data_IF_512125492451
#
_entry.id   IF_512125492451
#
_cell.length_a   1.000
_cell.length_b   1.000
_cell.length_c   1.000
_cell.angle_alpha   90.00
_cell.angle_beta   90.00
_cell.angle_gamma   90.00
#
_symmetry.space_group_name_H-M   'P 1'
#
loop_
_entity.id
_entity.type
_entity.pdbx_description
1 polymer ?
#
# COMPACT_ATOMS: atom_id res chain seq x y z
N UNK A 1 -74.39 42.25 -31.62
CA UNK A 1 -74.54 42.23 -29.92
C UNK A 1 -73.12 41.74 -29.77
N UNK A 2 -71.95 42.49 -29.05
CA UNK A 2 -71.17 42.12 -27.98
C UNK A 2 -71.26 41.49 -26.54
N UNK A 3 -71.33 40.16 -26.44
CA UNK A 3 -71.25 39.53 -24.82
C UNK A 3 -69.85 39.28 -24.80
N UNK A 4 -69.49 39.76 -23.98
CA UNK A 4 -67.61 40.18 -22.98
C UNK A 4 -68.04 38.76 -21.83
N UNK A 5 -66.92 37.72 -22.09
CA UNK A 5 -66.83 37.05 -20.80
C UNK A 5 -65.52 36.80 -20.31
N UNK A 6 -65.33 37.71 -19.33
CA UNK A 6 -64.30 37.91 -18.75
C UNK A 6 -63.70 36.61 -17.84
N UNK A 7 -62.50 36.39 -17.86
CA UNK A 7 -62.29 35.42 -17.45
C UNK A 7 -61.14 35.57 -16.18
N UNK A 8 -61.76 35.40 -14.79
CA UNK A 8 -61.25 35.74 -13.87
C UNK A 8 -60.04 34.60 -13.09
N UNK A 9 -58.80 35.11 -13.41
CA UNK A 9 -58.04 34.11 -13.38
C UNK A 9 -57.97 34.53 -11.51
N UNK A 10 -58.08 32.71 -10.97
CA UNK A 10 -58.13 32.98 -9.65
C UNK A 10 -56.71 32.84 -9.19
N UNK A 11 -55.92 33.16 -8.00
CA UNK A 11 -54.64 33.43 -7.89
C UNK A 11 -54.33 31.89 -7.10
N UNK A 12 -55.06 31.29 -6.54
CA UNK A 12 -54.71 30.12 -5.85
C UNK A 12 -54.21 28.84 -6.98
N UNK A 13 -54.86 29.10 -8.06
CA UNK A 13 -54.28 27.96 -8.93
C UNK A 13 -52.63 28.16 -9.41
N UNK A 14 -52.29 29.40 -9.54
CA UNK A 14 -51.13 29.58 -10.18
C UNK A 14 -49.99 28.98 -8.65
N UNK A 15 -50.54 29.93 -7.03
CA UNK A 15 -49.82 29.44 -6.10
C UNK A 15 -49.04 27.96 -5.55
N UNK A 16 -50.39 26.75 -6.35
CA UNK A 16 -50.01 25.49 -5.81
C UNK A 16 -49.06 24.70 -6.96
N UNK A 17 -49.32 25.42 -8.46
CA UNK A 17 -48.57 24.77 -9.10
C UNK A 17 -47.23 25.57 -9.23
N UNK A 18 -46.80 26.50 -8.84
CA UNK A 18 -45.25 27.01 -8.63
C UNK A 18 -44.76 26.14 -7.30
N UNK A 19 -45.56 26.11 -6.13
CA UNK A 19 -44.92 25.06 -5.04
C UNK A 19 -44.71 23.44 -5.30
N UNK A 20 -45.52 22.92 -6.39
CA UNK A 20 -45.13 21.84 -6.71
C UNK A 20 -43.92 21.95 -7.99
N UNK A 21 -43.85 22.74 -8.61
CA UNK A 21 -42.71 22.82 -9.04
C UNK A 21 -41.21 23.38 -8.57
N UNK A 22 -41.36 23.98 -7.24
CA UNK A 22 -40.12 24.12 -6.52
C UNK A 22 -39.69 22.60 -5.74
N UNK A 23 -40.81 22.28 -5.49
CA UNK A 23 -41.17 21.18 -4.22
C UNK A 23 -39.98 19.49 -5.54
N UNK A 24 -40.33 19.77 -6.62
CA UNK A 24 -40.14 18.73 -7.50
C UNK A 24 -38.72 19.28 -7.87
N UNK A 25 -37.83 20.46 -7.76
CA UNK A 25 -36.70 20.64 -8.02
C UNK A 25 -35.74 20.87 -7.09
N UNK A 26 -36.38 21.27 -5.80
CA UNK A 26 -35.74 20.51 -4.49
C UNK A 26 -35.34 18.81 -4.12
N UNK A 27 -36.30 17.86 -4.58
CA UNK A 27 -36.08 16.60 -4.65
C UNK A 27 -34.83 16.08 -5.84
N UNK A 28 -35.42 16.86 -6.81
CA UNK A 28 -34.07 16.59 -7.70
C UNK A 28 -32.68 16.86 -7.07
N UNK A 29 -32.94 17.90 -6.51
CA UNK A 29 -31.17 18.48 -5.82
C UNK A 29 -31.29 17.36 -4.87
N UNK A 30 -32.05 16.71 -3.65
CA UNK A 30 -31.70 16.17 -3.22
C UNK A 30 -31.31 14.73 -3.03
N UNK A 31 -32.00 14.02 -4.68
CA UNK A 31 -31.41 13.08 -5.30
C UNK A 31 -29.92 13.19 -5.81
N UNK A 32 -29.87 14.42 -6.58
CA UNK A 32 -28.52 14.25 -6.98
C UNK A 32 -27.28 14.58 -5.90
N UNK A 33 -27.24 15.23 -4.75
CA UNK A 33 -26.64 14.62 -3.60
C UNK A 33 -26.58 13.74 -2.77
N UNK A 34 -27.48 12.79 -3.30
CA UNK A 34 -27.58 11.43 -2.71
C UNK A 34 -26.38 10.44 -3.07
N UNK A 35 -26.31 10.80 -4.85
CA UNK A 35 -25.63 10.20 -5.88
C UNK A 35 -24.23 10.77 -5.96
N UNK A 36 -24.07 12.07 -5.14
CA UNK A 36 -22.55 12.36 -4.80
C UNK A 36 -22.23 12.17 -3.46
N UNK A 37 -22.64 11.81 -2.56
CA UNK A 37 -22.37 10.84 -1.41
C UNK A 37 -22.15 9.73 -1.18
N UNK A 38 -22.77 9.11 -1.68
CA UNK A 38 -22.25 7.52 -1.72
C UNK A 38 -20.68 7.67 -1.75
N UNK A 39 -20.10 6.94 -0.71
CA UNK A 39 -18.66 6.38 -0.95
C UNK A 39 -18.34 5.64 -1.79
N UNK A 40 -17.52 5.85 -3.01
CA UNK A 40 -16.84 5.02 -3.96
C UNK A 40 -16.15 3.78 -2.94
N UNK A 41 -17.12 2.52 -2.48
CA UNK A 41 -16.62 1.58 -2.20
C UNK A 41 -15.80 1.12 -3.17
N UNK A 42 -14.39 1.67 -3.65
CA UNK A 42 -13.66 1.19 -4.54
C UNK A 42 -13.20 -0.64 -3.40
N UNK A 43 -13.87 -0.96 -3.89
CA UNK A 43 -14.03 -2.81 -3.64
C UNK A 43 -14.45 -3.48 -4.92
N UNK A 44 -14.05 -3.37 -6.18
CA UNK A 44 -13.49 -4.58 -6.31
C UNK A 44 -12.26 -3.93 -7.87
N UNK A 45 -11.36 -4.49 -7.31
CA UNK A 45 -10.08 -4.68 -8.29
C UNK A 45 -10.67 -5.92 -9.22
N UNK A 46 -10.90 -5.35 -10.25
CA UNK A 46 -10.76 -5.40 -11.54
C UNK A 46 -9.78 -7.10 -11.09
N UNK A 47 -10.16 -8.36 -12.18
CA UNK A 47 -9.37 -9.41 -12.25
C UNK A 47 -8.79 -8.86 -13.01
N UNK A 48 -7.68 -7.96 -12.63
CA UNK A 48 -6.09 -8.31 -13.44
C UNK A 48 -6.01 -9.59 -13.57
N UNK A 49 -5.75 -10.05 -14.68
CA UNK A 49 -5.39 -11.50 -15.34
C UNK A 49 -3.99 -12.00 -14.46
N UNK A 50 -3.93 -12.67 -13.71
CA UNK A 50 -3.85 -13.25 -12.63
C UNK A 50 -2.04 -13.64 -13.64
N UNK A 51 -0.99 -12.93 -14.24
CA UNK A 51 0.12 -13.04 -14.88
C UNK A 51 1.02 -12.95 -12.95
N UNK A 52 1.66 -14.49 -13.33
CA UNK A 52 2.60 -14.65 -11.98
C UNK A 52 4.11 -14.09 -12.69
N UNK A 53 5.09 -14.22 -11.85
CA UNK A 53 6.06 -14.06 -12.03
C UNK A 53 7.06 -14.74 -12.78
N UNK A 54 6.36 -15.86 -12.73
CA UNK A 54 6.78 -17.30 -13.64
C UNK A 54 6.23 -17.37 -14.88
N UNK A 55 5.44 -16.42 -15.41
CA UNK A 55 5.12 -16.34 -17.01
C UNK A 55 5.18 -14.77 -17.26
N UNK A 56 6.94 -13.99 -16.76
CA UNK A 56 7.40 -13.32 -17.44
C UNK A 56 8.66 -13.67 -18.37
N UNK A 57 8.74 -12.91 -19.49
CA UNK A 57 10.14 -13.01 -20.33
C UNK A 57 11.20 -13.37 -19.87
N UNK A 58 11.75 -14.32 -19.69
CA UNK A 58 13.50 -14.46 -19.40
C UNK A 58 14.32 -13.35 -18.83
N UNK A 59 14.32 -12.57 -19.98
CA UNK A 59 15.27 -11.38 -19.97
C UNK A 59 14.69 -10.35 -18.81
N UNK A 60 13.23 -10.20 -18.31
CA UNK A 60 12.82 -9.34 -17.46
C UNK A 60 13.17 -10.16 -16.27
N UNK A 61 12.81 -11.80 -16.12
CA UNK A 61 13.02 -11.80 -14.44
C UNK A 61 14.41 -11.88 -14.45
N UNK A 62 15.70 -12.07 -15.57
CA UNK A 62 16.72 -11.93 -15.06
C UNK A 62 17.36 -10.13 -15.16
N UNK A 63 16.57 -9.22 -14.90
CA UNK A 63 16.87 -8.13 -15.02
C UNK A 63 15.80 -7.78 -13.52
N UNK A 64 14.76 -8.37 -13.21
CA UNK A 64 14.47 -8.02 -11.62
C UNK A 64 15.14 -8.99 -10.63
N UNK A 65 16.08 -9.50 -10.69
CA UNK A 65 16.72 -10.51 -10.07
C UNK A 65 17.92 -9.55 -9.69
N UNK A 66 18.99 -8.94 -10.81
CA UNK A 66 19.89 -8.12 -11.00
C UNK A 66 19.35 -7.14 -10.00
N UNK A 67 18.27 -6.09 -10.54
CA UNK A 67 17.51 -5.18 -9.76
C UNK A 67 17.72 -5.64 -8.29
N UNK A 68 17.29 -6.67 -7.48
CA UNK A 68 16.77 -7.18 -6.40
C UNK A 68 18.47 -7.46 -5.39
N UNK A 69 19.44 -7.80 -6.69
CA UNK A 69 20.36 -7.89 -6.11
C UNK A 69 21.70 -7.06 -5.85
N UNK A 70 21.49 -5.92 -6.65
CA UNK A 70 22.80 -5.17 -6.92
C UNK A 70 22.38 -3.67 -6.84
N UNK A 71 21.33 -3.50 -6.71
CA UNK A 71 20.75 -2.43 -6.88
C UNK A 71 21.19 -1.24 -5.55
N UNK A 72 20.91 -0.12 -5.67
CA UNK A 72 21.78 0.97 -4.11
C UNK A 72 19.91 1.40 -3.94
N UNK A 73 19.04 0.31 -3.99
CA UNK A 73 17.45 0.76 -3.36
C UNK A 73 17.04 -0.84 -3.26
N UNK A 74 16.22 -0.58 -1.42
CA UNK A 74 15.86 -1.74 -1.89
C UNK A 74 14.20 -2.22 -2.29
N UNK A 75 13.82 -3.15 -2.74
CA UNK A 75 12.12 -3.31 -3.41
C UNK A 75 11.00 -3.66 -2.22
N UNK A 76 10.11 -2.89 -1.83
CA UNK A 76 8.93 -3.32 -0.67
C UNK A 76 8.33 -3.93 -1.57
N UNK A 77 7.90 -3.73 -3.09
CA UNK A 77 6.60 -4.21 -3.79
C UNK A 77 6.98 -4.32 -5.27
N UNK A 78 6.31 -5.24 -5.77
CA UNK A 78 6.45 -5.53 -6.82
C UNK A 78 4.77 -5.47 -7.29
N UNK A 79 4.70 -4.91 -8.61
CA UNK A 79 3.45 -5.21 -9.30
C UNK A 79 3.52 -5.39 -10.87
N UNK A 80 2.51 -6.39 -11.51
CA UNK A 80 2.33 -6.58 -13.25
C UNK A 80 0.92 -5.73 -13.36
N UNK A 81 0.92 -5.07 -14.71
CA UNK A 81 -0.04 -4.32 -15.50
C UNK A 81 0.49 -5.48 -16.53
N UNK A 82 -0.17 -6.37 -16.52
CA UNK A 82 -0.33 -7.42 -17.50
C UNK A 82 -0.44 -7.04 -19.51
N UNK A 83 -1.51 -5.85 -18.88
CA UNK A 83 -2.14 -5.16 -19.81
C UNK A 83 -1.92 -4.27 -20.55
N UNK A 84 -1.06 -3.40 -20.06
CA UNK A 84 -0.24 -2.18 -20.15
C UNK A 84 1.12 -2.73 -20.63
N UNK A 85 1.49 -3.94 -19.87
CA UNK A 85 2.69 -5.05 -19.89
C UNK A 85 3.86 -3.35 -18.89
N UNK A 86 3.70 -3.24 -17.99
CA UNK A 86 4.41 -2.25 -17.06
C UNK A 86 4.50 -3.28 -15.93
N UNK A 87 6.11 -2.86 -15.58
CA UNK A 87 6.50 -3.56 -14.07
C UNK A 87 6.88 -2.80 -13.12
N UNK A 88 5.85 -2.62 -12.55
CA UNK A 88 5.84 -1.65 -11.27
C UNK A 88 6.78 -1.77 -10.35
N UNK A 89 8.04 -1.28 -9.67
CA UNK A 89 8.35 -1.27 -9.04
C UNK A 89 8.65 -0.31 -7.72
N UNK A 90 8.26 -0.69 -6.43
CA UNK A 90 8.64 0.12 -5.03
C UNK A 90 9.39 -0.14 -4.94
N UNK A 91 10.79 1.30 -4.46
CA UNK A 91 11.61 1.32 -4.12
C UNK A 91 11.36 2.09 -2.87
N UNK A 92 12.42 1.67 -2.10
CA UNK A 92 12.98 2.17 -0.86
C UNK A 92 14.26 2.66 -0.57
N UNK A 93 14.79 3.48 0.41
CA UNK A 93 16.27 3.95 0.69
C UNK A 93 16.76 3.67 -0.57
N UNK A 94 16.34 4.96 -1.75
CA UNK A 94 17.19 5.14 -3.26
C UNK A 94 18.23 6.25 -2.59
N UNK A 95 19.20 5.68 -2.83
CA UNK A 95 21.08 6.56 -2.69
C UNK A 95 21.71 7.25 -4.23
N UNK A 96 20.66 6.26 -4.92
CA UNK A 96 20.95 6.80 -6.22
C UNK A 96 20.15 7.24 -7.10
N UNK A 97 19.58 8.20 -7.06
CA UNK A 97 19.14 8.86 -8.22
C UNK A 97 19.01 8.52 -9.85
N UNK A 98 20.80 8.10 -10.19
CA UNK A 98 20.78 8.42 -11.53
C UNK A 98 20.51 6.39 -12.03
N UNK A 99 20.74 5.68 -11.16
CA UNK A 99 20.62 4.47 -11.24
C UNK A 99 19.01 4.37 -11.53
N UNK A 100 18.01 4.99 -10.97
CA UNK A 100 16.95 5.29 -10.94
C UNK A 100 15.95 6.05 -11.99
N UNK A 101 16.85 7.04 -12.70
CA UNK A 101 16.42 7.60 -13.90
C UNK A 101 17.18 6.58 -15.14
N UNK A 102 18.39 5.70 -15.22
CA UNK A 102 18.61 4.78 -15.71
C UNK A 102 17.55 3.59 -16.37
N UNK A 103 16.51 3.46 -15.14
CA UNK A 103 15.90 2.32 -15.09
C UNK A 103 14.46 2.46 -15.82
N UNK A 104 14.25 3.84 -15.28
CA UNK A 104 12.91 4.44 -15.37
C UNK A 104 12.40 4.06 -16.92
N UNK A 105 11.24 3.92 -17.46
CA UNK A 105 10.81 3.69 -18.80
C UNK A 105 11.70 2.82 -19.23
N UNK A 106 12.79 1.93 -18.87
CA UNK A 106 13.03 1.14 -19.45
C UNK A 106 12.59 -0.05 -20.46
N UNK A 107 12.62 -0.64 -21.19
CA UNK A 107 12.10 -1.31 -22.19
C UNK A 107 12.45 -2.67 -22.19
N UNK A 108 12.46 -3.44 -21.76
CA UNK A 108 12.67 -5.39 -22.13
C UNK A 108 11.46 -6.10 -21.92
N UNK A 109 11.65 -7.07 -23.30
CA UNK A 109 10.95 -7.78 -23.97
C UNK A 109 10.03 -7.28 -23.89
N UNK A 110 9.50 -6.21 -24.32
CA UNK A 110 7.92 -5.06 -24.47
C UNK A 110 7.24 -4.62 -23.27
N UNK A 111 7.49 -4.97 -21.56
CA UNK A 111 7.21 -4.70 -20.83
C UNK A 111 8.36 -2.99 -20.81
N UNK A 112 7.70 -2.11 -19.82
CA UNK A 112 8.00 -1.18 -19.61
C UNK A 112 8.26 -1.00 -18.46
N UNK A 113 9.67 -0.32 -17.35
CA UNK A 113 9.99 -0.58 -16.08
C UNK A 113 9.52 1.13 -15.95
N UNK A 114 8.86 0.58 -14.47
CA UNK A 114 8.06 2.39 -13.66
C UNK A 114 8.53 1.81 -12.30
N UNK A 115 9.41 3.18 -12.16
CA UNK A 115 9.87 3.14 -10.61
C UNK A 115 8.87 3.77 -9.82
N UNK A 116 8.84 3.53 -8.69
CA UNK A 116 7.57 4.54 -7.76
C UNK A 116 8.85 4.51 -6.29
N UNK A 117 8.85 5.63 -5.71
CA UNK A 117 9.60 6.14 -4.73
C UNK A 117 8.18 5.34 -3.47
N UNK A 118 8.76 4.48 -2.68
CA UNK A 118 7.89 4.21 -1.47
C UNK A 118 8.06 4.89 -0.53
N UNK A 119 7.62 6.20 -0.30
CA UNK A 119 7.79 6.66 0.97
C UNK A 119 7.01 6.58 2.48
N UNK A 120 6.05 5.68 1.99
CA UNK A 120 4.88 5.41 3.09
C UNK A 120 5.48 4.53 3.61
N UNK A 121 6.19 3.22 2.62
CA UNK A 121 7.03 2.17 2.98
C UNK A 121 7.87 2.06 3.98
N UNK A 122 8.73 3.62 3.53
CA UNK A 122 9.79 3.93 4.66
C UNK A 122 9.55 4.39 5.90
N UNK A 123 8.56 5.15 6.05
CA UNK A 123 7.98 5.84 7.23
C UNK A 123 7.58 4.54 8.15
N UNK A 124 7.09 3.48 7.87
CA UNK A 124 6.19 2.43 8.41
C UNK A 124 7.71 1.69 8.82
N UNK A 125 8.86 1.41 8.10
CA UNK A 125 9.90 0.84 8.65
C UNK A 125 10.39 1.81 9.55
N UNK A 126 10.50 2.81 9.19
CA UNK A 126 11.20 3.73 10.40
C UNK A 126 10.87 3.54 11.81
N UNK A 127 9.33 3.71 11.75
CA UNK A 127 8.17 3.32 12.97
C UNK A 127 8.93 2.23 13.61
N UNK A 128 8.75 1.13 12.83
CA UNK A 128 9.12 -0.21 13.43
C UNK A 128 10.34 -0.25 14.20
N UNK A 129 11.45 0.21 13.16
CA UNK A 129 12.64 0.47 13.61
C UNK A 129 13.03 1.27 15.13
N UNK A 130 12.15 2.19 15.12
CA UNK A 130 11.94 2.86 16.52
C UNK A 130 11.63 2.01 17.91
N UNK A 131 10.14 1.44 17.94
CA UNK A 131 9.64 0.60 18.49
C UNK A 131 10.94 -0.39 18.69
N UNK A 132 11.32 -1.10 18.02
CA UNK A 132 12.62 -2.37 17.96
C UNK A 132 13.51 -1.65 18.72
N UNK A 133 13.85 -0.42 18.67
CA UNK A 133 15.52 0.25 19.26
C UNK A 133 14.91 0.23 21.19
N UNK A 134 13.34 0.50 21.57
CA UNK A 134 12.71 0.66 22.68
C UNK A 134 13.15 -0.84 22.98
N UNK A 135 12.81 -2.18 22.43
CA UNK A 135 12.53 -3.28 22.91
C UNK A 135 13.96 -3.87 23.35
N UNK A 136 14.83 -3.41 22.55
CA UNK A 136 15.94 -3.49 22.43
C UNK A 136 16.96 -3.25 23.99
N UNK A 137 16.30 -2.21 24.58
CA UNK A 137 16.73 -1.82 25.76
C UNK A 137 16.62 -2.63 26.94
N UNK A 138 15.07 -3.18 26.56
CA UNK A 138 14.89 -3.88 27.49
C UNK A 138 15.51 -5.35 27.95
N UNK A 139 16.22 -5.47 29.43
CA UNK A 139 17.26 -6.41 29.30
C UNK A 139 16.19 -7.90 29.70
N UNK A 140 14.90 -7.68 30.27
CA UNK A 140 14.29 -8.94 30.33
C UNK A 140 13.98 -9.44 29.05
N UNK A 141 14.30 -8.69 27.64
CA UNK A 141 14.31 -9.39 26.28
C UNK A 141 15.33 -9.93 25.67
N UNK A 142 16.67 -9.55 26.10
CA UNK A 142 18.30 -10.24 25.98
C UNK A 142 18.33 -9.87 24.51
N UNK A 143 17.97 -8.74 23.61
CA UNK A 143 18.23 -8.95 22.18
C UNK A 143 19.26 -8.86 22.02
N UNK A 144 19.76 -9.22 21.19
CA UNK A 144 21.12 -8.98 20.52
C UNK A 144 21.49 -8.10 19.37
N UNK A 145 20.30 -8.06 18.71
CA UNK A 145 19.75 -7.24 17.36
C UNK A 145 18.90 -7.35 16.89
N UNK A 146 18.61 -6.61 15.51
CA UNK A 146 17.15 -7.27 15.05
C UNK A 146 17.53 -6.38 13.51
N UNK A 147 16.88 -7.21 12.49
CA UNK A 147 16.80 -6.50 11.49
C UNK A 147 15.05 -6.80 10.87
N UNK A 148 15.60 -5.94 9.72
CA UNK A 148 13.58 -6.01 9.09
C UNK A 148 13.47 -6.44 7.72
N UNK A 149 13.04 -7.37 7.12
CA UNK A 149 12.74 -7.62 6.02
C UNK A 149 11.41 -7.17 5.07
N UNK A 150 11.52 -7.35 4.26
CA UNK A 150 9.46 -7.13 3.90
C UNK A 150 8.70 -7.56 4.52
N UNK A 151 7.69 -7.04 5.18
CA UNK A 151 6.68 -7.40 6.24
C UNK A 151 7.26 -8.55 6.70
N UNK A 152 8.64 -8.72 8.04
CA UNK A 152 9.06 -9.35 8.64
C UNK A 152 10.12 -8.76 9.44
N UNK A 153 9.99 -8.93 10.95
CA UNK A 153 10.90 -8.54 11.72
C UNK A 153 11.74 -9.84 12.64
N UNK A 154 13.09 -10.00 12.29
CA UNK A 154 14.21 -11.01 13.10
C UNK A 154 14.39 -10.44 14.08
N UNK A 155 14.03 -10.97 15.21
CA UNK A 155 14.76 -10.37 16.59
C UNK A 155 15.15 -11.58 16.87
N UNK A 156 17.01 -11.59 16.80
CA UNK A 156 17.97 -12.27 17.71
C UNK A 156 18.26 -12.19 18.89
N UNK A 157 18.25 -12.91 19.88
CA UNK A 157 18.38 -13.00 21.51
C UNK A 157 19.25 -14.04 21.91
N UNK A 158 20.02 -13.00 22.89
CA UNK A 158 21.14 -14.34 23.33
C UNK A 158 20.90 -15.37 24.04
N UNK A 159 19.57 -15.78 24.83
CA UNK A 159 19.11 -16.77 25.33
C UNK A 159 17.35 -17.09 25.22
N UNK A 160 16.92 -17.80 25.38
CA UNK A 160 15.11 -17.95 25.14
C UNK A 160 15.11 -17.43 26.57
N UNK A 161 13.91 -16.58 26.83
CA UNK A 161 13.41 -16.10 27.88
C UNK A 161 11.92 -16.38 27.60
N UNK A 162 11.04 -16.72 28.72
CA UNK A 162 9.50 -16.26 28.64
C UNK A 162 8.97 -15.05 27.54
N UNK A 163 9.43 -14.45 28.42
CA UNK A 163 9.52 -12.75 27.44
C UNK A 163 9.31 -12.81 26.46
N UNK A 164 10.52 -13.09 25.62
CA UNK A 164 11.68 -12.76 24.24
C UNK A 164 10.12 -13.63 23.44
N UNK A 165 10.06 -14.95 23.97
CA UNK A 165 9.51 -16.21 22.77
C UNK A 165 8.29 -15.68 22.94
N UNK A 166 7.36 -15.06 24.05
CA UNK A 166 6.11 -14.09 23.55
C UNK A 166 6.13 -13.07 22.74
N UNK A 167 7.44 -12.69 22.00
CA UNK A 167 7.13 -11.55 21.31
C UNK A 167 7.01 -12.38 19.97
N UNK A 168 7.82 -13.97 19.26
CA UNK A 168 7.06 -14.86 18.56
C UNK A 168 6.39 -14.95 17.77
N UNK A 169 5.99 -14.51 16.34
CA UNK A 169 4.66 -14.76 15.71
C UNK A 169 3.26 -13.23 16.09
N UNK A 170 4.15 -12.24 17.32
CA UNK A 170 3.21 -10.85 16.86
C UNK A 170 3.46 -10.58 15.56
N UNK A 171 2.13 -9.29 15.49
CA UNK A 171 2.14 -8.31 14.94
C UNK A 171 2.82 -7.37 14.96
N UNK A 172 3.19 -6.17 14.53
CA UNK A 172 4.13 -5.51 14.98
C UNK A 172 3.98 -4.53 13.44
N UNK A 173 2.91 -3.38 13.34
CA UNK A 173 2.31 -2.59 12.20
C UNK A 173 1.90 -3.34 10.64
N UNK A 174 1.60 -4.75 11.56
CA UNK A 174 1.52 -5.57 10.14
C UNK A 174 2.48 -6.91 9.97
N UNK A 175 3.81 -6.61 10.04
CA UNK A 175 5.10 -7.07 10.08
C UNK A 175 5.06 -8.13 11.33
N UNK A 176 5.25 -9.39 10.82
CA UNK A 176 5.37 -10.68 11.62
C UNK A 176 6.60 -10.62 12.08
N UNK A 177 6.46 -10.95 13.76
CA UNK A 177 8.19 -11.20 14.28
C UNK A 177 8.27 -12.53 14.10
N UNK A 178 9.85 -12.47 14.44
CA UNK A 178 10.71 -14.27 14.59
C UNK A 178 11.49 -13.58 15.44
N UNK A 179 11.63 -14.80 16.49
CA UNK A 179 12.69 -14.68 17.31
C UNK A 179 13.39 -15.80 17.03
N UNK A 180 15.17 -15.13 16.98
CA UNK A 180 15.98 -16.49 17.16
C UNK A 180 17.29 -16.11 17.77
N UNK A 181 18.09 -17.58 17.99
CA UNK A 181 18.79 -17.52 19.58
C UNK A 181 19.81 -16.99 18.10
N UNK A 182 21.02 -15.86 18.91
CA UNK A 182 22.04 -15.09 18.28
C UNK A 182 23.24 -16.57 17.90
N UNK A 183 23.61 -16.39 17.29
CA UNK A 183 25.33 -17.17 16.93
C UNK A 183 25.99 -16.35 18.38
N UNK A 184 26.51 -16.46 19.23
CA UNK A 184 27.71 -16.09 20.00
C UNK A 184 28.65 -16.86 19.36
N UNK A 185 29.73 -16.13 19.07
CA UNK A 185 31.09 -17.12 19.23
C UNK A 185 31.42 -17.33 20.54
N UNK A 186 31.78 -18.50 19.95
CA UNK A 186 32.14 -18.96 22.20
C UNK A 186 33.94 -18.62 21.89
N UNK A 187 34.20 -18.56 23.25
CA UNK A 187 35.71 -18.05 23.14
C UNK A 187 36.51 -19.19 22.13
N UNK A 188 36.27 -20.10 21.50
CA UNK A 188 37.23 -21.10 21.25
C UNK A 188 36.45 -21.05 19.49
N UNK A 189 36.03 -20.44 18.84
CA UNK A 189 35.51 -19.86 18.21
C UNK A 189 34.55 -21.16 17.13
N UNK A 190 33.75 -21.90 18.35
CA UNK A 190 32.52 -22.88 17.50
C UNK A 190 31.25 -22.49 17.97
N UNK A 191 30.81 -22.08 16.61
CA UNK A 191 29.35 -22.22 17.29
C UNK A 191 28.47 -23.07 17.34
N UNK A 192 27.65 -23.40 18.56
CA UNK A 192 26.50 -24.31 18.75
C UNK A 192 25.57 -24.66 18.03
N UNK A 193 25.54 -25.11 17.04
CA UNK A 193 24.23 -25.65 16.43
C UNK A 193 23.16 -26.26 16.97
#
# INVERSE_FOLDING_TARGET
>A
MKIILGIKKHPILVGVGTVIIVLVIICFAVLMVEELQSPEKTEDTKETENMTLEELPEDLKDEIEHIRLYSKFGISKLELDAKNKHLVIYAFDITDEKEVSDLQGKQISNWTIQIVHDVDYEKERDQIRTELMELEKDPELQIAGFDLSTEEINVWVYERTPENQALDGKEIHGWTVHVWVALTPTETGINRC
#
